data_IF_298277509610
#
_entry.id   IF_298277509610
#
_cell.length_a   1.000
_cell.length_b   1.000
_cell.length_c   1.000
_cell.angle_alpha   90.00
_cell.angle_beta   90.00
_cell.angle_gamma   90.00
#
_symmetry.space_group_name_H-M   'P 1'
#
loop_
_entity.id
_entity.type
_entity.pdbx_description
1 polymer ?
#
# COMPACT_ATOMS: atom_id res chain seq x y z
N UNK A 1 -68.58 -48.16 -13.35
CA UNK A 1 -67.22 -48.55 -13.55
C UNK A 1 -66.41 -47.48 -13.64
N UNK A 2 -65.23 -46.79 -12.69
CA UNK A 2 -64.25 -45.30 -13.01
C UNK A 2 -63.18 -46.13 -12.49
N UNK A 3 -62.13 -45.91 -13.21
CA UNK A 3 -61.08 -45.91 -13.01
C UNK A 3 -60.23 -45.16 -12.47
N UNK A 4 -59.65 -44.75 -11.38
CA UNK A 4 -58.97 -43.37 -11.12
C UNK A 4 -57.34 -43.66 -11.33
N UNK A 5 -57.03 -42.78 -12.60
CA UNK A 5 -55.23 -43.23 -12.65
C UNK A 5 -54.58 -42.70 -11.61
N UNK A 6 -53.73 -42.64 -10.44
CA UNK A 6 -52.77 -42.42 -9.95
C UNK A 6 -51.76 -41.91 -10.41
N UNK A 7 -51.40 -41.05 -10.79
CA UNK A 7 -49.91 -40.72 -11.43
C UNK A 7 -49.40 -40.50 -10.30
N UNK A 8 -47.92 -41.47 -10.05
CA UNK A 8 -47.14 -41.59 -8.57
C UNK A 8 -45.72 -40.72 -9.71
N UNK A 9 -45.48 -39.16 -9.43
CA UNK A 9 -44.52 -38.72 -9.59
C UNK A 9 -42.69 -39.42 -9.12
N UNK A 10 -42.04 -39.67 -10.12
CA UNK A 10 -41.15 -40.72 -9.95
C UNK A 10 -40.04 -40.12 -8.76
N UNK A 11 -39.95 -40.65 -8.36
CA UNK A 11 -38.54 -40.23 -6.69
C UNK A 11 -37.45 -40.03 -7.23
N UNK A 12 -37.21 -39.84 -8.69
CA UNK A 12 -36.09 -39.55 -9.18
C UNK A 12 -35.79 -37.63 -9.15
N UNK A 13 -37.04 -37.32 -9.05
CA UNK A 13 -37.37 -35.65 -9.16
C UNK A 13 -37.17 -34.86 -7.76
N UNK A 14 -37.04 -35.71 -6.80
CA UNK A 14 -36.32 -35.17 -5.51
C UNK A 14 -34.61 -35.45 -5.25
N UNK A 15 -34.28 -36.56 -6.00
CA UNK A 15 -32.36 -36.69 -5.48
C UNK A 15 -31.79 -35.51 -6.06
N UNK A 16 -31.90 -34.68 -7.21
CA UNK A 16 -31.35 -34.05 -8.39
C UNK A 16 -31.41 -32.82 -7.34
N UNK A 17 -32.86 -32.47 -6.39
CA UNK A 17 -33.02 -30.90 -5.56
C UNK A 17 -32.15 -30.90 -4.34
N UNK A 18 -31.50 -31.45 -4.04
CA UNK A 18 -30.66 -31.87 -3.11
C UNK A 18 -29.59 -31.84 -3.31
N UNK A 19 -29.01 -32.57 -4.54
CA UNK A 19 -27.45 -32.15 -5.33
C UNK A 19 -26.86 -30.64 -5.31
N UNK A 20 -27.50 -29.21 -5.48
CA UNK A 20 -27.46 -28.05 -6.26
C UNK A 20 -27.36 -27.23 -4.82
N UNK A 21 -27.47 -27.81 -3.48
CA UNK A 21 -27.12 -27.05 -2.00
C UNK A 21 -25.81 -27.67 -1.82
N UNK A 22 -24.70 -27.66 -2.28
CA UNK A 22 -23.33 -28.01 -2.39
C UNK A 22 -23.08 -26.57 -1.76
N UNK A 23 -23.51 -25.40 -0.63
CA UNK A 23 -22.65 -24.66 -0.32
C UNK A 23 -21.09 -24.83 -0.69
N UNK A 24 -21.14 -23.36 -1.44
CA UNK A 24 -19.33 -23.28 -1.65
C UNK A 24 -19.25 -23.06 -0.46
N UNK A 25 -18.72 -23.81 0.32
CA UNK A 25 -18.06 -23.05 1.26
C UNK A 25 -16.60 -21.59 0.61
N UNK A 26 -16.89 -20.93 0.78
CA UNK A 26 -16.35 -19.96 0.64
C UNK A 26 -14.95 -20.11 1.39
N UNK A 27 -13.68 -20.85 1.19
CA UNK A 27 -12.66 -20.93 1.43
C UNK A 27 -12.17 -19.44 2.15
N UNK A 28 -12.61 -19.44 3.07
CA UNK A 28 -11.49 -18.14 3.84
C UNK A 28 -10.67 -18.38 4.30
N UNK A 29 -9.73 -18.06 3.51
CA UNK A 29 -7.62 -18.07 3.43
C UNK A 29 -7.84 -17.49 5.29
N UNK A 30 -6.79 -18.04 5.74
CA UNK A 30 -6.92 -17.44 7.10
C UNK A 30 -6.56 -15.90 6.88
N UNK A 31 -6.56 -15.17 7.51
CA UNK A 31 -6.38 -13.53 7.30
C UNK A 31 -4.63 -13.53 7.38
N UNK A 32 -4.12 -12.86 6.48
CA UNK A 32 -2.91 -12.67 6.41
C UNK A 32 -2.27 -11.97 7.64
N UNK A 33 -1.72 -12.35 8.28
CA UNK A 33 -0.88 -11.21 9.49
C UNK A 33 0.47 -10.55 9.08
N UNK A 34 0.35 -9.41 9.39
CA UNK A 34 1.67 -8.50 9.46
C UNK A 34 2.27 -8.49 9.91
N UNK A 35 4.06 -8.58 9.97
CA UNK A 35 4.82 -8.38 11.37
C UNK A 35 4.81 -6.42 11.52
N UNK A 36 5.03 -6.73 13.06
CA UNK A 36 4.76 -5.20 13.22
C UNK A 36 6.29 -5.30 14.24
N UNK A 37 6.80 -3.78 14.33
CA UNK A 37 7.71 -3.51 15.58
C UNK A 37 6.78 -2.47 15.99
N UNK A 38 6.74 -2.33 16.98
CA UNK A 38 5.96 -1.19 17.57
C UNK A 38 6.82 -0.86 18.98
N UNK A 39 7.12 0.53 18.92
CA UNK A 39 7.72 1.54 19.61
C UNK A 39 7.35 3.09 20.35
N UNK A 40 7.30 3.63 21.58
CA UNK A 40 6.77 4.22 22.18
C UNK A 40 5.69 4.28 22.87
N UNK A 41 4.75 5.42 23.12
CA UNK A 41 3.57 4.96 23.69
C UNK A 41 2.72 6.75 22.82
N UNK A 42 1.48 6.96 22.99
CA UNK A 42 0.82 8.10 23.22
C UNK A 42 -0.29 7.82 21.61
N UNK A 43 -0.48 8.68 21.01
CA UNK A 43 -1.38 8.57 19.92
C UNK A 43 -0.67 7.71 18.95
N UNK A 44 -1.09 7.17 17.98
CA UNK A 44 -0.50 6.34 17.39
C UNK A 44 0.18 7.02 15.54
N UNK A 45 0.74 6.41 15.35
CA UNK A 45 1.56 6.50 13.91
C UNK A 45 1.33 5.22 13.28
N UNK A 46 1.08 4.63 11.95
CA UNK A 46 1.23 3.46 11.46
C UNK A 46 2.24 3.98 10.68
N UNK A 47 2.83 3.19 10.16
CA UNK A 47 4.07 3.49 9.11
C UNK A 47 4.52 2.24 8.13
N UNK A 48 3.97 2.06 6.73
CA UNK A 48 3.64 1.42 5.72
C UNK A 48 5.36 1.52 4.82
N UNK A 49 6.32 0.68 4.98
CA UNK A 49 7.38 1.21 3.85
C UNK A 49 7.10 0.86 2.74
N UNK A 50 8.31 0.95 1.88
CA UNK A 50 8.18 1.16 0.29
C UNK A 50 8.65 -0.21 -0.23
N UNK A 51 7.84 -0.74 -1.82
CA UNK A 51 8.41 -1.80 -2.04
C UNK A 51 9.96 -2.42 -1.99
N UNK A 52 10.12 -3.61 -1.74
CA UNK A 52 11.86 -3.73 -1.65
C UNK A 52 12.24 -3.18 -0.48
N UNK A 53 11.73 -2.52 0.58
CA UNK A 53 12.39 -1.67 1.55
C UNK A 53 12.02 -2.83 2.84
N UNK A 54 12.26 -2.28 4.30
CA UNK A 54 11.56 -3.08 5.50
C UNK A 54 11.21 -2.21 6.59
N UNK A 55 10.39 -2.62 7.84
CA UNK A 55 9.75 -1.76 8.42
C UNK A 55 10.82 -1.18 9.00
N UNK A 56 12.33 -1.76 9.25
CA UNK A 56 13.74 -1.02 9.92
C UNK A 56 14.35 0.10 9.23
N UNK A 57 13.98 0.47 7.85
CA UNK A 57 14.27 1.78 7.63
C UNK A 57 13.88 2.96 7.82
N UNK A 58 12.88 2.88 8.50
CA UNK A 58 11.85 3.93 9.27
C UNK A 58 12.31 4.17 10.45
N UNK A 59 13.05 3.35 11.17
CA UNK A 59 13.48 3.62 12.19
C UNK A 59 14.53 4.80 12.74
N UNK A 60 15.44 5.71 11.63
CA UNK A 60 15.68 6.94 12.03
C UNK A 60 14.82 8.13 12.36
N UNK A 61 13.50 8.02 11.76
CA UNK A 61 12.85 8.65 11.01
C UNK A 61 11.38 8.39 12.76
N UNK A 62 11.41 7.09 13.01
CA UNK A 62 10.50 6.93 14.17
C UNK A 62 10.99 7.16 15.58
N UNK A 63 12.22 7.40 15.48
CA UNK A 63 13.02 7.48 16.88
C UNK A 63 12.67 9.04 17.00
N UNK A 64 12.70 9.82 16.37
CA UNK A 64 12.20 11.22 16.63
C UNK A 64 10.74 11.48 17.18
N UNK A 65 10.14 10.21 16.97
CA UNK A 65 8.71 10.87 17.15
C UNK A 65 8.41 10.10 18.06
N UNK A 66 8.83 9.23 19.14
CA UNK A 66 8.74 8.70 20.23
C UNK A 66 8.53 9.38 21.46
N UNK A 67 9.03 10.81 21.49
CA UNK A 67 8.75 11.18 22.69
C UNK A 67 7.28 11.94 22.76
N UNK A 68 6.37 11.37 21.88
CA UNK A 68 4.92 11.87 21.53
C UNK A 68 4.09 10.66 20.84
N UNK A 69 4.45 10.04 20.60
CA UNK A 69 3.72 9.29 19.87
C UNK A 69 4.14 7.17 20.09
N UNK A 70 3.57 6.83 19.85
CA UNK A 70 3.60 5.02 19.60
C UNK A 70 3.58 5.35 18.11
N UNK A 71 4.87 4.31 17.77
CA UNK A 71 4.80 3.97 16.47
C UNK A 71 4.45 2.96 16.32
N UNK A 72 3.95 2.44 14.97
CA UNK A 72 3.65 0.57 14.53
C UNK A 72 4.55 0.78 13.35
N UNK A 73 5.41 0.04 13.07
CA UNK A 73 6.09 -0.14 12.24
C UNK A 73 5.61 -1.48 10.84
N UNK A 74 5.35 -1.21 10.07
CA UNK A 74 4.31 -2.30 9.24
C UNK A 74 5.27 -3.32 8.20
N UNK A 75 5.67 -4.43 8.34
CA UNK A 75 6.22 -4.96 7.07
C UNK A 75 5.19 -5.18 6.20
N UNK A 76 5.21 -4.79 5.26
CA UNK A 76 4.26 -5.48 3.88
C UNK A 76 4.39 -6.79 3.06
N UNK A 77 3.11 -7.14 3.08
CA UNK A 77 2.83 -8.31 2.39
C UNK A 77 4.28 -8.72 1.42
N UNK A 78 4.61 -10.07 1.89
CA UNK A 78 5.66 -10.40 1.21
C UNK A 78 6.80 -9.82 1.17
N UNK A 79 7.54 -9.48 2.28
CA UNK A 79 8.95 -8.48 3.01
C UNK A 79 9.06 -9.57 4.28
N UNK A 80 10.37 -9.22 4.68
CA UNK A 80 10.58 -10.22 5.89
C UNK A 80 9.72 -11.45 5.92
N UNK A 81 8.95 -11.62 7.13
CA UNK A 81 8.67 -12.69 7.80
C UNK A 81 7.06 -12.32 7.35
N UNK A 82 6.50 -11.34 6.20
CA UNK A 82 5.04 -10.62 6.36
C UNK A 82 4.53 -11.95 4.76
N UNK A 83 3.31 -12.71 4.78
CA UNK A 83 3.55 -13.44 3.81
C UNK A 83 2.74 -13.26 2.96
N UNK A 84 3.09 -13.33 1.18
CA UNK A 84 2.36 -12.62 0.43
C UNK A 84 1.03 -13.21 -0.25
N UNK A 85 0.08 -12.31 -0.18
CA UNK A 85 -1.75 -13.16 -0.39
C UNK A 85 -1.60 -13.83 -1.87
N UNK A 86 -2.50 -14.71 -1.63
CA UNK A 86 -2.70 -15.86 -2.69
C UNK A 86 -4.21 -15.68 -3.08
N UNK A 87 -5.27 -14.99 -4.24
CA UNK A 87 -4.48 -14.18 -5.21
C UNK A 87 -3.90 -13.00 -4.73
N UNK A 88 -3.02 -11.94 -5.59
CA UNK A 88 -2.12 -10.96 -5.04
C UNK A 88 -3.26 -10.04 -5.56
N UNK A 89 -3.41 -8.47 -4.83
CA UNK A 89 -4.03 -7.74 -5.27
C UNK A 89 -3.92 -6.62 -3.91
N UNK A 90 -3.92 -5.15 -4.32
CA UNK A 90 -4.04 -4.10 -3.68
C UNK A 90 -5.17 -4.13 -2.44
N UNK A 91 -6.20 -4.71 -2.83
CA UNK A 91 -7.36 -5.13 -1.96
C UNK A 91 -7.26 -6.04 -0.52
N UNK A 92 -6.46 -7.27 -1.05
CA UNK A 92 -5.60 -8.04 -0.05
C UNK A 92 -5.11 -7.41 0.57
N UNK A 93 -3.84 -6.70 0.06
CA UNK A 93 -2.67 -5.89 0.79
C UNK A 93 -3.20 -5.23 1.77
N UNK A 94 -4.45 -4.73 0.92
CA UNK A 94 -5.11 -3.41 2.05
C UNK A 94 -6.16 -3.91 3.33
N UNK A 95 -6.67 -5.73 2.90
CA UNK A 95 -7.46 -6.24 3.97
C UNK A 95 -6.21 -6.35 5.11
N UNK A 96 -4.78 -7.51 4.57
CA UNK A 96 -4.06 -7.54 5.60
C UNK A 96 -3.56 -6.26 6.35
N UNK A 97 -3.46 -5.33 6.08
CA UNK A 97 -3.17 -3.85 6.96
C UNK A 97 -4.41 -3.77 7.77
N UNK A 98 -5.42 -3.46 7.58
CA UNK A 98 -6.18 -3.70 8.20
C UNK A 98 -6.67 -4.26 9.26
N UNK A 99 -6.22 -5.62 9.11
CA UNK A 99 -5.49 -6.17 10.41
C UNK A 99 -4.59 -5.85 11.52
N UNK A 100 -3.36 -4.69 11.44
CA UNK A 100 -3.06 -4.29 11.63
C UNK A 100 -3.84 -2.93 12.34
N UNK A 101 -4.38 -2.22 11.63
CA UNK A 101 -5.50 -0.73 11.91
C UNK A 101 -6.10 -1.27 13.22
N UNK A 102 -6.96 -2.32 12.87
CA UNK A 102 -8.38 -2.53 13.46
C UNK A 102 -7.94 -2.75 15.16
N UNK A 103 -6.88 -3.35 15.43
CA UNK A 103 -5.76 -3.01 16.84
C UNK A 103 -5.75 -1.54 17.32
N UNK A 104 -6.20 -0.79 16.58
CA UNK A 104 -5.51 0.37 16.83
C UNK A 104 -6.98 1.87 17.61
N UNK A 105 -6.81 2.66 17.96
CA UNK A 105 -7.55 3.33 18.46
C UNK A 105 -7.46 4.21 17.48
N UNK A 106 -8.93 4.63 16.35
CA UNK A 106 -9.06 5.10 15.10
C UNK A 106 -9.35 6.57 15.46
N UNK A 107 -9.36 7.37 16.56
CA UNK A 107 -9.31 8.32 16.65
C UNK A 107 -8.11 9.16 17.54
N UNK A 108 -6.43 8.24 17.51
CA UNK A 108 -5.95 8.84 18.08
C UNK A 108 -5.04 8.58 16.96
N UNK A 109 -5.22 7.91 15.54
CA UNK A 109 -4.41 7.20 14.69
C UNK A 109 -4.57 8.07 13.16
N UNK A 110 -3.05 8.08 12.94
CA UNK A 110 -2.55 8.35 10.98
C UNK A 110 -1.69 7.45 11.23
N UNK A 111 -1.96 7.31 9.35
CA UNK A 111 -1.22 6.28 8.65
C UNK A 111 -0.19 6.76 7.80
N UNK A 112 1.60 6.57 7.55
CA UNK A 112 2.14 6.89 6.77
C UNK A 112 2.18 6.10 5.50
N UNK A 113 2.38 6.45 4.57
CA UNK A 113 2.50 5.02 3.48
C UNK A 113 3.54 5.55 2.13
N UNK A 114 4.53 4.93 2.24
CA UNK A 114 5.59 5.36 1.29
C UNK A 114 5.52 4.19 0.15
N UNK A 115 5.36 5.13 -1.41
CA UNK A 115 5.05 4.52 -2.18
C UNK A 115 3.96 3.44 -2.34
N UNK A 116 4.42 2.11 -2.51
CA UNK A 116 3.26 0.88 -2.57
C UNK A 116 2.67 0.66 -1.32
N UNK A 117 3.38 0.77 -0.22
CA UNK A 117 3.26 0.98 1.07
C UNK A 117 1.79 2.02 0.98
N UNK A 118 2.12 3.00 0.63
CA UNK A 118 0.97 4.07 0.49
C UNK A 118 0.05 4.29 -0.38
N UNK A 119 0.13 3.11 -1.59
CA UNK A 119 -1.55 2.00 -2.17
C UNK A 119 -2.08 1.37 -0.99
N UNK A 120 -1.06 0.38 -0.09
CA UNK A 120 -1.75 -0.58 0.82
C UNK A 120 -2.68 0.14 1.59
N UNK A 121 -2.54 1.39 1.87
CA UNK A 121 -2.65 2.39 2.76
C UNK A 121 -4.19 2.80 2.49
N UNK A 122 -3.88 3.21 1.28
CA UNK A 122 -5.50 4.14 0.19
C UNK A 122 -6.26 2.54 0.27
N UNK A 123 -5.95 1.61 -0.03
CA UNK A 123 -7.07 0.52 -0.31
C UNK A 123 -7.42 0.24 1.03
N UNK A 124 -6.46 -0.30 2.06
CA UNK A 124 -7.09 -0.42 3.51
C UNK A 124 -8.31 0.40 3.92
N UNK A 125 -7.76 2.21 4.12
CA UNK A 125 -9.02 2.85 4.23
C UNK A 125 -9.81 2.80 3.61
N UNK A 126 -10.04 2.79 2.09
CA UNK A 126 -10.90 2.76 1.29
C UNK A 126 -11.82 1.81 1.81
N UNK A 127 -11.60 0.26 1.89
CA UNK A 127 -12.35 -0.71 2.55
C UNK A 127 -13.02 -0.26 3.92
N UNK A 128 -11.98 -0.02 4.80
CA UNK A 128 -12.57 0.43 6.00
C UNK A 128 -12.22 1.72 6.96
N UNK A 129 -13.26 2.82 5.82
CA UNK A 129 -13.42 3.74 6.55
C UNK A 129 -13.77 3.75 8.20
N UNK A 130 -12.29 5.28 9.08
CA UNK A 130 -12.63 5.47 9.87
C UNK A 130 -11.60 4.69 11.06
N UNK A 131 -10.20 4.08 10.12
CA UNK A 131 -9.51 3.02 10.86
C UNK A 131 -8.48 5.05 11.00
N UNK A 132 -8.36 5.86 10.59
CA UNK A 132 -7.54 6.55 11.15
C UNK A 132 -8.01 8.23 10.96
N UNK A 133 -7.30 8.84 11.63
CA UNK A 133 -7.65 10.97 11.14
C UNK A 133 -7.02 11.34 10.16
N UNK A 134 -6.10 10.78 9.37
CA UNK A 134 -5.51 11.20 8.66
C UNK A 134 -4.53 10.25 7.71
N UNK A 135 -4.18 10.72 6.63
CA UNK A 135 -2.92 9.87 5.90
C UNK A 135 -2.09 10.80 5.77
N UNK A 136 -0.19 10.30 5.65
CA UNK A 136 0.70 11.04 4.72
C UNK A 136 0.79 10.01 3.47
N UNK A 137 1.31 10.35 2.41
CA UNK A 137 1.74 9.87 1.59
C UNK A 137 2.97 10.06 1.01
N UNK A 138 3.93 9.42 1.26
CA UNK A 138 5.87 9.79 0.51
C UNK A 138 5.85 9.17 -0.33
N UNK A 139 5.71 9.77 -2.10
CA UNK A 139 6.62 9.44 -3.38
C UNK A 139 5.34 8.32 -3.86
N UNK A 140 4.05 8.30 -3.49
CA UNK A 140 3.68 7.69 -3.49
C UNK A 140 2.64 7.76 -4.91
N UNK A 141 2.65 6.38 -5.87
CA UNK A 141 2.17 6.49 -7.41
C UNK A 141 0.51 5.99 -7.11
N UNK A 142 -0.35 6.72 -7.80
CA UNK A 142 -1.29 5.91 -7.70
C UNK A 142 -1.87 5.19 -9.20
N UNK A 143 -1.02 5.15 -10.33
CA UNK A 143 -0.90 3.92 -11.36
C UNK A 143 0.60 4.18 -11.41
N UNK A 144 1.14 3.20 -12.09
CA UNK A 144 2.63 3.54 -12.83
C UNK A 144 2.54 3.47 -14.45
N UNK A 145 3.48 4.01 -15.08
CA UNK A 145 3.28 5.68 -16.15
C UNK A 145 2.05 5.41 -16.81
N UNK A 146 1.56 5.89 -16.41
CA UNK A 146 -0.57 6.01 -16.76
C UNK A 146 -0.36 6.15 -18.61
N UNK A 147 0.61 6.24 -19.07
CA UNK A 147 0.16 6.62 -20.72
C UNK A 147 1.08 5.65 -21.64
N UNK A 148 1.15 4.01 -20.80
CA UNK A 148 1.23 3.45 -21.50
C UNK A 148 0.37 2.24 -21.98
N UNK A 149 0.27 2.33 -23.41
CA UNK A 149 -0.98 1.33 -24.01
C UNK A 149 -0.72 -0.15 -23.60
N UNK A 150 -1.74 -1.07 -23.36
CA UNK A 150 -2.05 -2.10 -22.28
C UNK A 150 -0.66 -3.12 -22.98
N UNK A 151 -1.13 -3.15 -24.72
CA UNK A 151 -0.08 -3.62 -25.37
C UNK A 151 1.52 -4.05 -25.27
N UNK A 152 2.07 -3.09 -24.46
CA UNK A 152 3.58 -1.90 -24.10
C UNK A 152 3.72 -2.54 -22.70
N UNK A 153 2.87 -2.38 -21.91
CA UNK A 153 2.48 -3.27 -20.22
C UNK A 153 2.63 -4.67 -20.43
N UNK A 154 1.67 -5.26 -20.92
CA UNK A 154 2.06 -6.72 -21.39
C UNK A 154 3.25 -6.98 -21.97
N UNK A 155 3.88 -6.29 -22.67
CA UNK A 155 5.79 -6.29 -23.25
C UNK A 155 6.19 -6.28 -22.10
N UNK A 156 6.65 -5.16 -21.30
CA UNK A 156 6.97 -4.95 -20.35
C UNK A 156 6.91 -6.00 -18.92
N UNK A 157 5.49 -6.51 -19.18
CA UNK A 157 6.05 -7.63 -17.91
C UNK A 157 6.31 -9.40 -18.46
N UNK A 158 5.50 -9.75 -19.41
CA UNK A 158 6.60 -10.48 -20.17
C UNK A 158 8.48 -10.74 -20.32
N UNK A 159 8.89 -9.30 -20.32
CA UNK A 159 10.16 -9.00 -20.18
C UNK A 159 10.53 -8.83 -19.49
N UNK A 160 9.35 -8.69 -18.06
CA UNK A 160 9.97 -8.72 -16.66
C UNK A 160 10.24 -10.39 -16.01
N UNK A 161 9.19 -11.34 -16.68
CA UNK A 161 9.09 -12.45 -15.68
C UNK A 161 10.36 -13.08 -16.88
N UNK A 162 10.85 -13.14 -18.05
CA UNK A 162 12.07 -13.39 -19.01
C UNK A 162 13.26 -13.33 -17.99
N UNK A 163 13.61 -11.94 -17.82
CA UNK A 163 14.44 -11.07 -17.63
C UNK A 163 14.95 -10.26 -16.31
N UNK A 164 14.09 -11.08 -15.44
CA UNK A 164 13.77 -10.14 -13.88
C UNK A 164 15.13 -9.45 -13.61
N UNK A 165 16.05 -10.29 -13.56
CA UNK A 165 17.73 -9.58 -13.54
C UNK A 165 17.78 -7.98 -14.07
N UNK A 166 17.69 -8.01 -14.87
CA UNK A 166 17.93 -7.21 -16.04
C UNK A 166 16.68 -5.86 -15.84
N UNK A 167 15.51 -5.94 -15.73
CA UNK A 167 14.33 -5.32 -15.35
C UNK A 167 14.63 -4.55 -14.01
N UNK A 168 15.33 -5.99 -12.90
CA UNK A 168 15.16 -5.05 -11.59
C UNK A 168 16.06 -4.19 -11.23
N UNK A 169 17.74 -4.32 -12.19
CA UNK A 169 18.12 -3.65 -12.40
C UNK A 169 18.14 -2.14 -12.98
N UNK A 170 17.62 -2.23 -13.99
CA UNK A 170 16.79 -1.01 -14.57
C UNK A 170 16.10 -0.19 -14.06
N UNK A 171 14.68 -0.78 -13.02
CA UNK A 171 13.85 -0.06 -12.62
C UNK A 171 14.49 0.61 -11.04
N UNK A 172 15.47 -0.50 -10.22
CA UNK A 172 15.70 -0.12 -8.93
C UNK A 172 16.81 0.53 -8.49
N UNK A 173 18.23 -0.16 -9.76
CA UNK A 173 19.04 0.50 -9.30
C UNK A 173 19.52 2.32 -9.05
N UNK A 174 19.08 3.26 -9.16
CA UNK A 174 19.18 4.51 -9.55
C UNK A 174 17.84 5.37 -8.69
N UNK A 175 17.52 4.59 -7.57
CA UNK A 175 16.41 5.32 -6.54
C UNK A 175 17.50 5.88 -5.32
N UNK A 176 18.44 6.09 -4.92
CA UNK A 176 19.53 6.50 -4.31
C UNK A 176 19.55 7.97 -4.27
N UNK A 177 19.63 8.54 -3.39
CA UNK A 177 20.36 10.77 -3.50
C UNK A 177 21.51 10.60 -3.89
N UNK A 178 22.62 9.30 -4.01
CA UNK A 178 23.81 9.33 -4.77
C UNK A 178 23.67 7.93 -5.21
N UNK A 179 24.86 7.44 -5.82
CA UNK A 179 25.23 6.04 -6.72
C UNK A 179 25.73 5.51 -5.40
N UNK A 180 26.04 5.87 -4.59
CA UNK A 180 26.51 4.95 -3.28
C UNK A 180 25.55 4.55 -2.69
N UNK A 181 24.18 5.27 -2.26
CA UNK A 181 23.05 4.89 -1.64
C UNK A 181 22.06 4.39 -2.46
N UNK A 182 22.10 4.50 -4.15
CA UNK A 182 21.58 3.70 -5.13
C UNK A 182 22.00 2.03 -5.09
N UNK A 183 23.07 2.11 -4.94
CA UNK A 183 23.94 0.46 -4.83
C UNK A 183 23.52 0.13 -3.14
N UNK A 184 23.44 0.21 -2.42
CA UNK A 184 22.75 0.17 -1.03
C UNK A 184 21.32 0.08 -0.80
N UNK A 185 20.65 0.38 -1.82
CA UNK A 185 19.01 0.57 -1.58
C UNK A 185 18.86 -0.69 -3.15
N UNK A 186 19.72 -1.14 -3.84
CA UNK A 186 19.62 -2.02 -4.72
C UNK A 186 20.18 -3.39 -4.61
N UNK A 187 20.49 -3.53 -3.37
CA UNK A 187 21.29 -4.59 -2.69
C UNK A 187 19.83 -5.22 -1.59
N UNK A 188 19.80 -4.10 -0.99
CA UNK A 188 18.43 -4.56 0.07
C UNK A 188 17.53 -4.77 -0.79
N UNK A 189 17.23 -4.34 -1.95
CA UNK A 189 15.63 -4.30 -3.05
C UNK A 189 15.83 -6.45 -2.81
N UNK A 190 17.42 -6.82 -3.51
CA UNK A 190 17.83 -7.89 -3.98
C UNK A 190 17.36 -9.00 -3.27
N UNK A 191 16.88 -8.59 -1.54
CA UNK A 191 16.27 -9.93 -0.93
C UNK A 191 14.99 -9.55 -0.62
N UNK A 192 14.06 -9.22 -1.61
CA UNK A 192 12.88 -9.18 -1.70
C UNK A 192 12.50 -10.33 -2.75
N UNK A 193 11.77 -11.24 -2.84
CA UNK A 193 11.48 -12.08 -3.50
C UNK A 193 10.92 -12.25 -5.37
N UNK A 194 11.86 -12.41 -5.71
CA UNK A 194 11.12 -12.25 -7.36
C UNK A 194 9.60 -11.99 -7.44
N UNK A 195 8.96 -12.92 -7.21
CA UNK A 195 7.35 -13.13 -7.00
C UNK A 195 6.52 -11.87 -6.32
N UNK A 196 7.16 -11.42 -5.14
CA UNK A 196 6.60 -10.14 -4.55
C UNK A 196 7.10 -8.93 -5.13
N UNK A 197 8.34 -8.59 -5.92
CA UNK A 197 8.14 -7.48 -6.81
C UNK A 197 7.48 -7.71 -8.10
N UNK A 198 7.15 -8.38 -8.67
CA UNK A 198 6.71 -9.16 -9.89
C UNK A 198 5.03 -8.96 -9.54
N UNK A 199 4.53 -9.48 -8.76
CA UNK A 199 2.98 -9.09 -7.86
C UNK A 199 2.87 -8.13 -7.86
N UNK A 200 3.38 -7.34 -7.15
CA UNK A 200 3.28 -5.18 -6.44
C UNK A 200 3.59 -4.30 -8.14
N UNK A 201 4.82 -4.77 -8.98
CA UNK A 201 4.61 -4.07 -10.62
C UNK A 201 3.60 -4.50 -10.88
N UNK A 202 3.02 -5.88 -11.44
CA UNK A 202 1.91 -6.13 -12.15
C UNK A 202 0.71 -5.66 -11.72
N UNK A 203 0.22 -5.86 -10.43
CA UNK A 203 -0.79 -4.92 -9.57
C UNK A 203 -1.06 -3.44 -10.38
N UNK A 204 0.48 -2.67 -9.79
CA UNK A 204 0.49 -1.41 -10.04
C UNK A 204 0.34 -0.93 -11.55
N UNK A 205 0.70 -1.83 -12.33
CA UNK A 205 0.26 -1.43 -14.03
C UNK A 205 -1.53 -1.15 -14.30
N UNK A 206 -2.13 -2.46 -13.85
CA UNK A 206 -3.40 -2.60 -13.80
C UNK A 206 -4.57 -2.16 -12.92
N UNK A 207 -3.72 -1.59 -11.76
CA UNK A 207 -4.47 -0.76 -11.18
C UNK A 207 -4.67 0.64 -11.07
N UNK A 208 -5.97 1.79 -10.63
CA UNK A 208 -5.90 2.86 -10.67
C UNK A 208 -5.97 3.30 -8.93
N UNK A 209 -5.06 3.93 -8.41
CA UNK A 209 -5.17 4.38 -6.86
C UNK A 209 -6.49 5.22 -6.64
N UNK A 210 -6.77 5.65 -7.86
CA UNK A 210 -7.39 7.54 -7.81
C UNK A 210 -8.75 6.96 -7.31
N UNK A 211 -9.33 5.84 -7.49
CA UNK A 211 -10.66 5.46 -6.93
C UNK A 211 -10.73 5.62 -5.48
N UNK A 212 -9.38 4.56 -4.86
CA UNK A 212 -9.22 4.60 -3.38
C UNK A 212 -8.70 5.72 -2.92
N UNK A 213 -7.94 6.98 -3.46
CA UNK A 213 -7.64 8.26 -3.17
C UNK A 213 -9.08 9.18 -3.09
N UNK A 214 -9.96 9.39 -3.80
CA UNK A 214 -11.14 9.68 -3.99
C UNK A 214 -12.43 9.26 -3.18
N UNK A 215 -12.19 8.14 -2.89
CA UNK A 215 -13.40 7.61 -1.43
C UNK A 215 -13.26 8.24 -0.16
N UNK A 216 -11.90 8.40 0.20
CA UNK A 216 -11.48 9.23 1.26
C UNK A 216 -11.85 10.38 1.63
N UNK A 217 -12.53 10.06 2.84
CA UNK A 217 -12.79 11.56 3.99
C UNK A 217 -11.62 12.29 4.68
N UNK A 218 -10.81 11.56 5.36
CA UNK A 218 -9.83 12.05 5.85
C UNK A 218 -9.07 13.17 5.34
N UNK A 219 -8.06 13.75 5.77
CA UNK A 219 -7.39 14.54 5.45
C UNK A 219 -6.36 13.52 5.01
N UNK A 220 -5.32 13.86 4.04
CA UNK A 220 -4.35 13.30 2.86
C UNK A 220 -3.00 14.70 2.99
N UNK A 221 -2.10 14.44 3.33
CA UNK A 221 -1.02 15.23 3.53
C UNK A 221 0.62 14.31 2.39
N UNK A 222 0.22 14.84 1.30
CA UNK A 222 1.22 14.48 0.05
C UNK A 222 2.51 15.12 0.08
N UNK A 223 3.61 14.05 -0.12
CA UNK A 223 4.90 14.53 0.42
C UNK A 223 5.86 13.71 -0.80
N UNK A 224 6.42 14.74 -1.58
CA UNK A 224 7.66 14.64 -2.44
C UNK A 224 8.77 14.70 -2.03
N UNK A 225 9.37 13.52 -2.62
CA UNK A 225 11.39 13.66 -2.27
C UNK A 225 11.62 14.90 -3.56
N UNK A 226 13.18 15.01 -3.45
CA UNK A 226 13.87 15.87 -4.52
C UNK A 226 14.26 14.90 -5.50
N UNK A 227 13.87 13.61 -5.33
CA UNK A 227 14.30 12.66 -6.66
C UNK A 227 13.30 12.66 -7.37
N UNK A 228 12.10 12.75 -7.20
CA UNK A 228 10.89 12.83 -8.04
C UNK A 228 10.56 14.31 -8.40
N UNK A 229 10.75 14.91 -6.98
CA UNK A 229 10.67 16.89 -7.35
C UNK A 229 11.48 17.58 -7.95
N UNK A 230 12.00 17.49 -8.78
CA UNK A 230 12.99 18.54 -9.48
C UNK A 230 12.89 20.20 -9.75
N UNK A 231 13.30 20.79 -9.45
CA UNK A 231 13.36 22.23 -9.39
C UNK A 231 12.08 22.91 -10.33
N UNK A 232 12.77 22.32 -11.44
CA UNK A 232 11.80 23.00 -12.62
C UNK A 232 10.49 22.66 -12.48
N UNK A 233 9.87 21.65 -12.02
CA UNK A 233 8.84 21.21 -12.13
C UNK A 233 7.78 21.61 -11.05
N UNK A 234 6.57 22.34 -11.34
CA UNK A 234 5.41 22.27 -10.32
C UNK A 234 5.24 21.39 -9.68
N UNK A 235 4.22 21.58 -9.00
CA UNK A 235 3.42 20.67 -8.07
C UNK A 235 2.40 19.68 -8.69
N UNK A 236 1.58 20.59 -9.05
CA UNK A 236 0.73 19.59 -10.53
C UNK A 236 1.72 18.55 -11.06
N UNK A 237 2.73 18.91 -11.88
CA UNK A 237 3.08 18.46 -12.50
C UNK A 237 4.06 16.99 -11.88
N UNK A 238 4.73 17.18 -10.83
CA UNK A 238 4.83 15.51 -10.12
C UNK A 238 3.68 14.81 -9.62
N UNK A 239 2.51 15.90 -9.47
CA UNK A 239 1.62 14.84 -8.93
C UNK A 239 0.69 13.98 -10.40
N UNK A 240 0.91 14.87 -11.60
CA UNK A 240 0.76 14.23 -13.10
C UNK A 240 2.03 13.05 -13.19
N UNK A 241 2.64 13.05 -12.52
CA UNK A 241 4.04 11.88 -12.70
C UNK A 241 3.74 11.15 -12.02
N UNK A 242 3.28 10.96 -10.69
CA UNK A 242 2.90 9.83 -10.21
C UNK A 242 1.63 9.26 -10.12
N UNK A 243 0.81 9.87 -11.12
CA UNK A 243 -0.96 9.56 -11.35
C UNK A 243 -1.49 9.90 -11.01
N UNK A 244 -1.37 11.15 -10.63
CA UNK A 244 -2.87 11.91 -9.64
C UNK A 244 -3.99 12.64 -10.73
N UNK A 245 -4.89 12.26 -10.52
CA UNK A 245 -6.21 12.88 -10.89
C UNK A 245 -6.17 14.27 -10.76
N UNK A 246 -6.15 14.29 -9.29
CA UNK A 246 -6.38 15.68 -8.66
C UNK A 246 -4.84 15.91 -8.56
N UNK A 247 -4.45 16.95 -9.50
CA UNK A 247 -3.09 18.10 -9.77
C UNK A 247 -2.73 19.41 -9.37
N UNK A 248 -4.58 19.46 -8.19
CA UNK A 248 -4.18 20.62 -7.87
C UNK A 248 -3.88 20.78 -6.11
N UNK A 249 -4.02 19.75 -5.69
CA UNK A 249 -3.34 19.74 -3.91
C UNK A 249 -2.44 20.00 -3.77
N UNK A 250 -2.10 20.02 -2.80
CA UNK A 250 -0.73 20.48 -2.04
C UNK A 250 -0.05 19.44 -1.75
N UNK A 251 1.64 19.50 -2.20
CA UNK A 251 2.57 18.38 -1.88
C UNK A 251 3.36 19.22 -1.21
N UNK A 252 3.94 18.50 -0.37
CA UNK A 252 4.93 18.81 0.62
C UNK A 252 6.42 18.24 -0.34
N UNK A 253 7.03 19.86 -0.28
CA UNK A 253 8.62 19.29 -1.07
C UNK A 253 9.88 18.53 0.28
N UNK A 254 9.86 17.27 -0.33
CA UNK A 254 11.26 17.26 1.21
C UNK A 254 12.71 17.06 0.28
N UNK A 255 13.17 17.93 0.13
CA UNK A 255 14.62 18.31 0.03
C UNK A 255 15.94 17.25 0.23
N UNK A 256 16.74 17.34 -0.57
CA UNK A 256 18.12 16.67 -0.59
C UNK A 256 17.58 15.02 -0.18
N UNK A 257 16.69 14.23 -0.75
CA UNK A 257 15.89 13.22 -0.35
C UNK A 257 15.84 12.10 -1.62
N UNK A 258 16.78 10.90 -1.46
CA UNK A 258 16.23 9.83 -2.22
C UNK A 258 14.63 8.92 -1.84
N UNK A 259 15.05 7.59 -2.53
CA UNK A 259 13.53 6.86 -2.04
C UNK A 259 13.68 6.32 -0.67
N UNK A 260 15.26 6.30 0.15
CA UNK A 260 15.36 6.22 1.80
C UNK A 260 15.48 7.41 2.59
N UNK A 261 14.00 8.83 2.09
CA UNK A 261 13.62 9.53 2.91
C UNK A 261 13.97 10.03 4.23
N UNK A 262 13.33 8.74 4.53
CA UNK A 262 13.46 8.31 6.36
C UNK A 262 14.33 8.65 6.53
N UNK A 263 15.79 8.11 5.81
CA UNK A 263 17.30 7.93 6.36
C UNK A 263 18.04 9.19 6.42
N UNK A 264 17.45 9.92 4.88
CA UNK A 264 18.14 11.13 4.13
C UNK A 264 17.91 12.42 5.15
N UNK A 265 16.51 12.26 5.44
CA UNK A 265 15.61 13.66 6.04
C UNK A 265 14.60 13.29 7.06
N UNK A 266 15.13 12.40 8.30
CA UNK A 266 14.90 12.10 9.37
C UNK A 266 14.05 12.70 10.19
N UNK A 267 14.44 14.31 10.66
CA UNK A 267 13.93 15.44 11.34
C UNK A 267 13.21 16.27 10.85
N UNK A 268 13.30 16.10 9.36
CA UNK A 268 12.41 16.67 8.45
C UNK A 268 11.20 16.26 8.23
N UNK A 269 11.34 15.10 8.14
CA UNK A 269 10.18 14.06 7.76
C UNK A 269 9.43 13.76 9.10
N UNK A 270 10.12 13.43 10.34
CA UNK A 270 9.28 13.46 11.37
C UNK A 270 8.77 15.02 12.24
N UNK A 271 9.07 16.03 11.32
CA UNK A 271 8.33 17.11 11.74
C UNK A 271 7.41 16.94 10.97
N UNK A 272 7.33 16.58 9.27
CA UNK A 272 6.05 16.61 8.66
C UNK A 272 4.50 16.15 9.08
N UNK A 273 5.81 14.70 9.49
CA UNK A 273 4.56 13.91 10.53
C UNK A 273 3.71 14.18 11.43
N UNK A 274 4.75 14.93 12.29
CA UNK A 274 4.39 15.13 13.60
C UNK A 274 3.24 16.17 13.43
N UNK A 275 3.67 17.54 12.62
CA UNK A 275 2.50 18.76 12.47
C UNK A 275 1.80 17.86 12.21
N UNK A 276 1.56 17.15 11.20
CA UNK A 276 0.30 16.71 10.59
C UNK A 276 -0.89 16.16 11.77
N UNK A 277 0.13 15.39 12.73
CA UNK A 277 -0.14 14.29 13.58
C UNK A 277 -1.34 15.23 14.88
N UNK A 278 -1.14 16.52 15.07
CA UNK A 278 -1.31 17.45 16.04
C UNK A 278 -2.18 17.68 15.27
N UNK A 279 -2.16 18.70 14.14
CA UNK A 279 -3.32 19.18 13.57
C UNK A 279 -4.68 18.02 13.53
N UNK A 280 -4.42 16.64 13.24
CA UNK A 280 -5.74 15.76 13.09
C UNK A 280 -5.96 15.23 14.73
N UNK A 281 -5.50 15.36 15.66
CA UNK A 281 -5.64 14.81 16.95
C UNK A 281 -6.25 15.97 17.45
N UNK A 282 -5.67 17.20 17.31
CA UNK A 282 -6.21 18.62 18.23
C UNK A 282 -8.19 18.68 17.67
N UNK A 283 -8.03 18.33 16.21
CA UNK A 283 -9.64 18.67 15.26
C UNK A 283 -10.65 17.43 16.04
N UNK A 284 -9.59 16.48 16.57
CA UNK A 284 -11.18 15.19 17.05
C UNK A 284 -11.88 15.26 18.71
N UNK A 285 -10.57 16.57 19.37
CA UNK A 285 -11.37 16.67 20.38
C UNK A 285 -12.10 18.32 20.52
N UNK A 286 -12.99 18.62 19.28
CA UNK A 286 -13.60 19.23 19.51
C UNK A 286 -15.08 18.78 19.22
#
# INVERSE_FOLDING_TARGET
>A
MTQQHRRTVPWLARAVLAALLTVAAAVHADPIVLKTTELGHGPTIVIVHALGGTRNDWLPTARRLLAHYRVVLVELPGHGESPLPEPFSFAAVGEALDGVLAKQNPDSTIVVGHQFGGRAALAALAAHPGRAKGLVLLDVPLGLPMQMEDQRKKMFLDFMDNSYESVAKMMFSKLGRDTTQSAEIFTMFQQTSPATVKAFVREGFFTDGNKDAKSLKIPIQRVATSRLWKPELTSGAVLKTLGWDDTTSTVLRLPNSGLWAMKDQPDSLAAIIGQFAVARFAAAKK
#
